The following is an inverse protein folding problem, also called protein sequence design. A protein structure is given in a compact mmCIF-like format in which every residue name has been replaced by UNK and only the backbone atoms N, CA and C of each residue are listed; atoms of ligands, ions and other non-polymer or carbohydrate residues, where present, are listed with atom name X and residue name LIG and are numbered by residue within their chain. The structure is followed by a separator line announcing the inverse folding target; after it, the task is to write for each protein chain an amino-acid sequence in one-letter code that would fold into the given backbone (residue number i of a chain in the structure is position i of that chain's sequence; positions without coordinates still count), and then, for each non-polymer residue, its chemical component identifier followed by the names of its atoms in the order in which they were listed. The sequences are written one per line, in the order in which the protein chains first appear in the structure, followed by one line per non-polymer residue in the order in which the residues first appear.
data_IF_697806260592
#
_entry.id   IF_697806260592
#
_cell.length_a   1.000
_cell.length_b   1.000
_cell.length_c   1.000
_cell.angle_alpha   90.00
_cell.angle_beta   90.00
_cell.angle_gamma   90.00
#
_symmetry.space_group_name_H-M   'P 1'
#
loop_
_entity.id
_entity.type
_entity.pdbx_description
1 polymer ?
#
# COMPACT_ATOMS: atom_id res chain seq x y z
N UNK A 1 1.52 -53.84 7.80
CA UNK A 1 1.21 -52.35 7.90
C UNK A 1 1.38 -50.85 8.34
N UNK A 2 1.48 -50.55 6.82
CA UNK A 2 2.32 -49.34 7.01
C UNK A 2 1.29 -48.21 6.62
N UNK A 3 1.34 -47.30 7.46
CA UNK A 3 0.12 -46.46 8.19
C UNK A 3 0.43 -44.97 7.25
N UNK A 4 -1.06 -45.10 6.32
CA UNK A 4 -1.43 -43.45 6.20
C UNK A 4 -1.08 -42.81 6.93
N UNK A 5 -0.22 -41.93 6.98
CA UNK A 5 -0.86 -40.12 7.65
C UNK A 5 -1.20 -39.81 6.63
N UNK A 6 -2.70 -39.43 7.84
CA UNK A 6 -3.57 -38.79 7.57
C UNK A 6 -3.09 -36.84 6.44
N UNK A 7 -3.28 -36.95 5.79
CA UNK A 7 -3.05 -35.70 4.61
C UNK A 7 -3.81 -34.74 5.79
N UNK A 8 -3.44 -33.77 6.76
CA UNK A 8 -4.07 -32.78 7.54
C UNK A 8 -4.08 -31.76 6.30
N UNK A 9 -5.56 -31.41 5.78
CA UNK A 9 -6.22 -30.36 5.26
C UNK A 9 -5.79 -29.09 5.41
N UNK A 10 -4.41 -28.78 5.15
CA UNK A 10 -3.59 -27.70 5.18
C UNK A 10 -3.88 -27.50 3.52
N UNK A 11 -4.20 -25.71 3.43
CA UNK A 11 -4.32 -25.28 1.48
C UNK A 11 -2.79 -25.45 1.18
N UNK A 12 -2.43 -26.64 0.66
CA UNK A 12 -1.13 -26.21 -0.06
C UNK A 12 -1.49 -25.01 -1.11
N UNK A 13 -0.20 -24.21 -0.99
CA UNK A 13 -0.24 -23.19 -1.88
C UNK A 13 0.15 -23.21 -3.40
N UNK A 14 0.91 -24.80 -3.72
CA UNK A 14 0.43 -24.93 -4.93
C UNK A 14 -0.42 -25.52 -5.16
N UNK A 15 -0.95 -26.28 -4.70
CA UNK A 15 -2.32 -27.04 -4.90
C UNK A 15 -3.09 -25.66 -5.26
N UNK A 16 -2.95 -24.93 -4.44
CA UNK A 16 -4.21 -24.06 -4.61
C UNK A 16 -3.94 -22.59 -6.44
N UNK A 17 -2.89 -22.99 -6.67
CA UNK A 17 -2.57 -22.24 -7.86
C UNK A 17 -2.48 -23.45 -9.02
N UNK A 18 -3.19 -24.63 -8.60
CA UNK A 18 -2.63 -25.52 -9.60
C UNK A 18 -1.11 -25.83 -10.02
N UNK A 19 -0.71 -25.92 -9.65
CA UNK A 19 1.10 -26.35 -9.38
C UNK A 19 1.23 -27.53 -9.19
N UNK A 20 2.74 -27.90 -9.04
CA UNK A 20 3.40 -28.58 -8.41
C UNK A 20 4.77 -27.80 -7.67
N UNK A 21 4.95 -28.58 -6.54
CA UNK A 21 6.41 -27.97 -5.89
C UNK A 21 7.43 -27.89 -6.92
N UNK A 22 7.46 -28.25 -7.77
CA UNK A 22 8.84 -28.22 -8.63
C UNK A 22 8.73 -26.90 -9.42
N UNK A 23 7.43 -26.34 -9.16
CA UNK A 23 7.20 -25.09 -10.58
C UNK A 23 7.79 -24.08 -10.24
N UNK A 24 8.78 -23.38 -11.61
CA UNK A 24 8.86 -22.33 -11.68
C UNK A 24 8.80 -20.91 -11.32
N UNK A 25 9.64 -20.37 -10.54
CA UNK A 25 9.03 -18.98 -10.23
C UNK A 25 8.38 -18.62 -11.77
N UNK A 26 8.38 -18.68 -12.69
CA UNK A 26 7.51 -18.67 -14.68
C UNK A 26 6.41 -19.17 -14.36
N UNK A 27 6.46 -20.33 -14.27
CA UNK A 27 4.81 -20.99 -13.60
C UNK A 27 4.33 -20.45 -12.65
N UNK A 28 4.72 -19.82 -11.49
CA UNK A 28 4.09 -19.64 -10.59
C UNK A 28 3.60 -18.76 -10.51
N UNK A 29 4.19 -17.83 -11.51
CA UNK A 29 3.41 -16.11 -11.34
C UNK A 29 2.36 -16.17 -12.95
N UNK A 30 2.85 -17.36 -13.82
CA UNK A 30 1.50 -17.66 -15.13
C UNK A 30 0.32 -18.14 -14.28
N UNK A 31 0.35 -19.19 -13.67
CA UNK A 31 -0.25 -19.57 -12.81
C UNK A 31 -1.76 -18.74 -12.02
N UNK A 32 -0.74 -17.72 -11.61
CA UNK A 32 -1.33 -16.34 -10.29
C UNK A 32 -1.91 -15.67 -11.44
N UNK A 33 -1.59 -15.50 -12.45
CA UNK A 33 -2.07 -14.69 -13.37
C UNK A 33 -3.15 -14.94 -14.32
N UNK A 34 -3.41 -16.22 -14.88
CA UNK A 34 -4.67 -16.97 -14.69
C UNK A 34 -5.76 -17.16 -13.95
N UNK A 35 -5.55 -17.36 -12.39
CA UNK A 35 -6.30 -17.51 -11.53
C UNK A 35 -6.90 -16.40 -10.82
N UNK A 36 -5.75 -15.01 -10.85
CA UNK A 36 -5.98 -13.90 -10.51
C UNK A 36 -7.58 -12.93 -11.36
N UNK A 37 -6.77 -13.21 -12.82
CA UNK A 37 -7.97 -13.02 -14.07
C UNK A 37 -9.54 -13.62 -13.72
N UNK A 38 -9.65 -14.70 -13.18
CA UNK A 38 -10.70 -16.00 -13.11
C UNK A 38 -11.56 -15.43 -12.25
N UNK A 39 -10.58 -15.23 -10.92
CA UNK A 39 -11.42 -15.23 -9.49
C UNK A 39 -11.46 -13.44 -9.49
N UNK A 40 -11.10 -12.73 -9.92
CA UNK A 40 -11.26 -10.90 -10.11
C UNK A 40 -12.81 -10.43 -9.77
N UNK A 41 -12.41 -9.50 -8.55
CA UNK A 41 -13.84 -8.97 -8.00
C UNK A 41 -14.35 -8.26 -9.19
N UNK A 42 -13.88 -7.39 -10.23
CA UNK A 42 -14.58 -6.71 -10.95
C UNK A 42 -15.53 -7.96 -12.55
N UNK A 43 -14.98 -9.01 -12.53
CA UNK A 43 -15.11 -10.22 -13.14
C UNK A 43 -16.64 -10.82 -12.52
N UNK A 44 -16.39 -10.82 -11.17
CA UNK A 44 -17.59 -11.58 -10.03
C UNK A 44 -17.61 -10.65 -9.29
N UNK A 45 -18.51 -9.67 -9.43
CA UNK A 45 -18.94 -8.72 -9.19
C UNK A 45 -20.45 -9.16 -7.55
N UNK A 46 -20.26 -8.92 -6.45
CA UNK A 46 -20.88 -9.80 -5.50
C UNK A 46 -20.85 -11.21 -5.12
N UNK A 47 -19.82 -11.80 -5.73
CA UNK A 47 -19.77 -13.29 -5.65
C UNK A 47 -18.70 -13.45 -4.20
N UNK A 48 -18.57 -13.58 -3.05
CA UNK A 48 -18.00 -13.89 -2.42
C UNK A 48 -16.89 -15.19 -2.24
N UNK A 49 -17.40 -16.42 -2.96
CA UNK A 49 -16.24 -17.28 -3.03
C UNK A 49 -15.46 -16.82 -4.18
N UNK A 50 -15.22 -16.14 -5.18
CA UNK A 50 -14.58 -15.20 -6.14
C UNK A 50 -13.41 -14.47 -5.14
N UNK A 51 -14.35 -13.86 -4.43
CA UNK A 51 -13.55 -12.99 -3.21
C UNK A 51 -12.43 -13.65 -2.78
N UNK A 52 -12.94 -14.76 -1.72
CA UNK A 52 -12.33 -15.82 -1.30
C UNK A 52 -11.06 -16.76 -1.62
N UNK A 53 -11.72 -17.22 -2.76
CA UNK A 53 -10.74 -17.78 -3.79
C UNK A 53 -9.59 -16.48 -4.14
N UNK A 54 -9.84 -15.48 -4.51
CA UNK A 54 -8.26 -14.38 -4.79
C UNK A 54 -7.67 -13.87 -3.66
N UNK A 55 -7.88 -14.29 -2.64
CA UNK A 55 -7.28 -13.73 -1.55
C UNK A 55 -6.34 -14.85 -1.18
N UNK A 56 -6.82 -16.12 -1.26
CA UNK A 56 -6.52 -17.54 -1.17
C UNK A 56 -4.74 -17.74 -2.44
N UNK A 57 -5.18 -17.23 -2.94
CA UNK A 57 -4.24 -17.62 -4.68
C UNK A 57 -2.95 -16.17 -4.74
N UNK A 58 -3.45 -15.36 -3.83
CA UNK A 58 -2.67 -13.69 -3.62
C UNK A 58 -2.11 -14.23 -2.10
N UNK A 59 -2.48 -14.81 -1.02
CA UNK A 59 -1.24 -15.45 -0.45
C UNK A 59 -0.74 -16.42 -0.81
N UNK A 60 -0.96 -17.38 -1.50
CA UNK A 60 -0.51 -18.24 -2.16
C UNK A 60 1.30 -17.95 -3.43
N UNK A 61 0.66 -16.70 -3.96
CA UNK A 61 1.51 -16.04 -4.87
C UNK A 61 2.73 -15.38 -4.06
N UNK A 62 2.57 -14.52 -3.12
CA UNK A 62 2.46 -13.85 -2.32
C UNK A 62 4.26 -14.62 -1.31
N UNK A 63 4.28 -15.50 -0.81
CA UNK A 63 5.25 -16.83 -0.33
C UNK A 63 5.65 -17.38 -1.60
N UNK A 64 5.02 -18.00 -2.32
CA UNK A 64 5.68 -18.70 -3.72
C UNK A 64 6.63 -18.04 -4.55
N UNK A 65 6.12 -16.91 -4.61
CA UNK A 65 6.98 -16.00 -5.79
C UNK A 65 7.91 -15.43 -5.44
N UNK A 66 8.41 -15.03 -3.60
CA UNK A 66 10.00 -14.80 -3.61
C UNK A 66 10.52 -16.50 -3.39
N UNK A 67 12.11 -16.24 -4.02
CA UNK A 67 12.40 -17.41 -3.42
C UNK A 67 13.38 -17.84 -1.84
N UNK A 68 13.06 -16.60 -1.45
CA UNK A 68 13.37 -16.92 0.30
C UNK A 68 12.26 -17.76 1.10
N UNK A 69 10.98 -16.65 1.24
CA UNK A 69 9.75 -16.92 1.26
C UNK A 69 9.16 -18.28 0.81
N UNK A 70 9.95 -18.88 -0.41
CA UNK A 70 9.04 -20.76 -1.12
C UNK A 70 9.96 -21.57 -0.02
N UNK A 71 11.48 -21.21 0.23
CA UNK A 71 12.02 -22.05 0.44
C UNK A 71 11.36 -22.74 2.40
N UNK A 72 11.46 -21.16 2.79
CA UNK A 72 10.59 -21.27 3.97
C UNK A 72 9.35 -21.90 4.27
N UNK A 73 8.51 -21.88 3.28
CA UNK A 73 7.34 -22.52 2.93
C UNK A 73 7.31 -24.14 3.04
N UNK A 74 8.75 -24.10 1.83
CA UNK A 74 9.07 -25.63 1.75
C UNK A 74 9.42 -26.32 2.68
N UNK A 75 10.55 -25.49 3.34
CA UNK A 75 10.86 -25.95 4.77
C UNK A 75 9.95 -26.25 5.93
N UNK A 76 8.97 -25.68 6.18
CA UNK A 76 8.27 -25.72 7.32
C UNK A 76 6.87 -25.26 7.41
N UNK A 77 6.22 -25.50 6.38
CA UNK A 77 4.61 -25.26 5.99
C UNK A 77 3.91 -23.80 5.99
N UNK A 78 2.81 -23.93 6.00
CA UNK A 78 2.25 -22.73 5.64
C UNK A 78 1.79 -21.80 6.73
N UNK A 79 2.02 -22.76 8.07
CA UNK A 79 1.72 -21.78 9.46
C UNK A 79 2.73 -21.23 9.81
N UNK A 80 4.21 -21.83 10.16
CA UNK A 80 5.11 -20.82 10.14
C UNK A 80 5.52 -20.13 8.80
N UNK A 81 5.57 -20.04 7.91
CA UNK A 81 5.62 -19.08 6.70
C UNK A 81 4.49 -18.01 7.28
N UNK A 82 3.38 -17.90 7.40
CA UNK A 82 2.71 -17.08 7.71
C UNK A 82 2.83 -15.76 9.17
N UNK A 83 3.38 -16.77 10.17
CA UNK A 83 4.17 -16.06 11.21
C UNK A 83 5.29 -15.25 11.08
N UNK A 84 6.36 -15.96 10.32
CA UNK A 84 7.39 -14.90 9.81
C UNK A 84 7.19 -13.61 9.28
N UNK A 85 5.90 -13.86 8.11
CA UNK A 85 5.13 -13.20 6.92
C UNK A 85 4.07 -12.77 6.82
N UNK A 86 3.85 -12.01 7.94
CA UNK A 86 2.16 -11.74 8.32
C UNK A 86 1.16 -11.70 7.29
N UNK A 87 0.85 -11.62 6.58
CA UNK A 87 -0.41 -11.99 5.61
C UNK A 87 -1.60 -10.76 6.42
N UNK A 88 -1.92 -9.76 5.55
CA UNK A 88 -2.67 -8.77 6.41
C UNK A 88 -4.13 -9.44 6.68
N UNK A 89 -4.45 -8.98 7.86
CA UNK A 89 -5.84 -9.30 8.74
C UNK A 89 -6.73 -8.69 8.01
N UNK A 90 -7.63 -9.83 7.11
CA UNK A 90 -8.76 -9.28 6.55
C UNK A 90 -10.18 -9.00 7.24
N UNK A 91 -9.97 -10.14 8.34
CA UNK A 91 -11.31 -9.97 9.17
C UNK A 91 -11.82 -8.68 10.10
N UNK A 92 -10.98 -7.53 10.21
CA UNK A 92 -11.23 -6.02 10.58
C UNK A 92 -11.95 -5.14 9.39
N UNK A 93 -12.11 -5.77 8.30
CA UNK A 93 -12.71 -5.17 7.24
C UNK A 93 -14.05 -5.00 6.89
N UNK A 94 -14.75 -6.12 8.04
CA UNK A 94 -16.30 -6.29 8.05
C UNK A 94 -17.42 -5.47 7.87
N UNK A 95 -16.87 -4.31 7.56
CA UNK A 95 -17.99 -2.87 7.39
C UNK A 95 -17.46 -2.65 5.79
N UNK A 96 -17.01 -2.82 4.95
CA UNK A 96 -16.27 -2.03 3.86
C UNK A 96 -16.30 -2.96 2.40
N UNK A 97 -17.46 -2.99 2.29
CA UNK A 97 -18.03 -3.39 0.77
C UNK A 97 -17.71 -2.51 -0.12
N UNK A 98 -16.84 -2.11 -0.30
CA UNK A 98 -16.52 -0.66 -1.22
C UNK A 98 -15.03 -0.55 -1.50
N UNK A 99 -14.39 -1.06 -0.84
CA UNK A 99 -12.80 -0.87 -0.76
C UNK A 99 -11.69 -2.19 -1.05
N UNK A 100 -12.31 -2.72 -2.39
CA UNK A 100 -11.49 -4.48 -2.64
C UNK A 100 -10.96 -3.42 -4.22
N UNK A 101 -9.95 -2.92 -4.16
CA UNK A 101 -9.10 -2.19 -5.46
C UNK A 101 -8.00 -1.75 -5.06
N UNK A 102 -7.80 -1.40 -3.82
CA UNK A 102 -6.25 -0.69 -3.13
C UNK A 102 -5.64 -2.21 -1.99
N UNK A 103 -6.28 -3.47 -2.10
CA UNK A 103 -5.78 -4.15 -1.11
C UNK A 103 -4.60 -5.34 -1.24
N UNK A 104 -3.92 -5.20 -2.70
CA UNK A 104 -2.89 -5.87 -3.04
C UNK A 104 -1.40 -4.83 -2.88
N UNK A 105 -1.61 -3.10 -2.31
CA UNK A 105 -0.48 -2.56 -1.68
C UNK A 105 -0.17 -2.53 -0.44
N UNK A 106 -1.02 -3.20 0.59
CA UNK A 106 -0.72 -3.19 1.87
C UNK A 106 -0.26 -4.11 2.20
N UNK A 107 0.24 -5.52 1.55
CA UNK A 107 0.85 -6.56 1.76
C UNK A 107 2.44 -6.94 1.57
N UNK A 108 2.79 -5.46 1.73
CA UNK A 108 4.26 -4.88 1.60
C UNK A 108 5.00 -6.25 0.31
N UNK A 109 5.13 -6.51 -0.88
CA UNK A 109 5.17 -6.75 -1.39
C UNK A 109 5.22 -5.70 -3.12
N UNK A 110 5.80 -4.73 -3.01
CA UNK A 110 5.98 -3.62 -3.62
C UNK A 110 6.61 -4.48 -5.13
N UNK A 111 5.77 -4.97 -6.27
CA UNK A 111 6.23 -5.54 -7.34
C UNK A 111 7.05 -4.14 -8.19
N UNK A 112 8.34 -4.24 -8.27
CA UNK A 112 8.77 -3.00 -8.95
C UNK A 112 7.84 -2.98 -9.73
N UNK A 113 7.55 -1.85 -10.16
CA UNK A 113 6.61 -1.41 -11.70
C UNK A 113 8.05 -0.68 -12.33
N UNK A 114 9.24 -1.72 -12.58
CA UNK A 114 10.06 -0.99 -13.61
C UNK A 114 9.27 -0.94 -15.06
N UNK A 115 10.17 0.25 -15.88
CA UNK A 115 9.91 0.50 -17.04
C UNK A 115 10.35 -0.82 -18.02
N UNK A 116 9.44 -1.18 -18.97
CA UNK A 116 10.12 -2.30 -20.05
C UNK A 116 11.23 -1.67 -20.60
N UNK A 117 12.29 -2.95 -20.92
CA UNK A 117 13.16 -2.03 -21.50
C UNK A 117 13.14 -2.26 -22.80
N UNK A 118 11.83 -2.41 -23.43
CA UNK A 118 11.07 -2.45 -24.56
C UNK A 118 11.43 -0.70 -24.68
N UNK A 119 9.86 -0.31 -23.67
CA UNK A 119 9.70 1.11 -23.80
C UNK A 119 11.22 1.82 -23.69
N UNK A 120 12.12 2.04 -22.93
CA UNK A 120 13.57 2.22 -23.14
C UNK A 120 14.10 2.50 -24.19
N UNK A 121 14.00 1.45 -24.61
CA UNK A 121 14.87 1.35 -26.17
C UNK A 121 13.75 2.26 -27.39
N UNK A 122 12.84 1.99 -27.15
CA UNK A 122 11.81 3.01 -28.41
C UNK A 122 12.07 4.41 -28.07
N UNK A 123 12.29 5.02 -26.75
CA UNK A 123 12.71 6.49 -26.30
C UNK A 123 13.95 6.81 -26.86
N UNK A 124 14.96 6.24 -26.72
CA UNK A 124 16.11 6.14 -27.51
C UNK A 124 16.06 6.23 -28.84
N UNK A 125 15.57 5.47 -29.72
CA UNK A 125 15.05 5.25 -31.19
C UNK A 125 14.47 6.51 -31.46
N UNK A 126 13.53 7.12 -30.81
CA UNK A 126 12.72 8.38 -31.24
C UNK A 126 13.40 9.55 -31.02
N UNK A 127 13.96 9.61 -29.72
CA UNK A 127 14.99 10.79 -29.64
C UNK A 127 16.14 11.03 -30.54
N UNK A 128 16.92 10.13 -31.14
CA UNK A 128 17.64 9.32 -32.15
C UNK A 128 17.33 9.85 -33.28
N UNK A 129 15.92 10.25 -33.70
CA UNK A 129 15.20 10.30 -34.69
C UNK A 129 15.03 9.12 -35.44
N UNK A 130 15.28 7.65 -35.00
CA UNK A 130 15.02 6.29 -35.53
C UNK A 130 13.52 6.37 -36.31
N UNK A 131 13.58 5.90 -37.88
CA UNK A 131 12.09 5.72 -38.23
C UNK A 131 12.06 4.29 -38.51
N UNK A 132 13.07 3.47 -39.03
CA UNK A 132 13.34 2.75 -39.30
C UNK A 132 13.99 1.30 -39.04
N UNK A 133 14.15 0.38 -37.50
CA UNK A 133 14.81 -0.40 -37.09
C UNK A 133 14.53 -2.19 -37.68
N UNK A 134 15.75 -2.53 -37.70
CA UNK A 134 14.34 -4.35 -38.38
C UNK A 134 14.05 -4.89 -37.35
N UNK A 135 13.21 -5.09 -37.53
CA UNK A 135 11.92 -6.05 -36.48
C UNK A 135 11.61 -4.97 -35.57
N UNK A 136 11.59 -3.86 -35.47
CA UNK A 136 11.01 -2.95 -34.09
C UNK A 136 9.87 -2.10 -35.05
N UNK A 137 8.87 -2.01 -34.52
CA UNK A 137 7.66 -1.41 -34.84
C UNK A 137 7.67 -0.23 -34.17
N UNK A 138 8.16 0.73 -34.72
CA UNK A 138 8.59 2.55 -34.31
C UNK A 138 7.44 3.14 -34.27
N UNK A 139 6.78 3.27 -32.63
CA UNK A 139 5.61 3.81 -32.54
C UNK A 139 5.39 5.63 -33.32
N UNK A 140 4.28 5.56 -34.02
CA UNK A 140 3.96 6.82 -33.70
C UNK A 140 4.02 8.24 -32.48
N UNK A 141 4.52 9.22 -33.05
CA UNK A 141 4.47 10.33 -31.73
C UNK A 141 3.53 10.93 -31.89
N UNK A 142 3.07 11.95 -30.75
CA UNK A 142 1.88 12.57 -30.76
C UNK A 142 2.63 14.17 -30.85
N UNK A 143 2.22 15.08 -31.54
CA UNK A 143 2.91 16.29 -30.85
C UNK A 143 1.79 17.35 -30.51
N UNK A 144 2.00 17.58 -28.76
CA UNK A 144 0.82 18.37 -28.37
C UNK A 144 0.89 19.63 -28.63
N UNK A 145 -0.36 19.98 -28.63
CA UNK A 145 -0.62 21.40 -28.55
C UNK A 145 -0.70 21.94 -27.17
N UNK A 146 -0.25 22.99 -26.46
CA UNK A 146 -0.89 23.64 -25.81
C UNK A 146 -2.50 23.92 -25.34
N UNK A 147 -3.60 23.43 -24.93
CA UNK A 147 -4.88 23.33 -24.31
C UNK A 147 -5.73 22.21 -24.95
N UNK A 148 -4.78 21.70 -26.10
CA UNK A 148 -5.64 20.49 -27.04
C UNK A 148 -5.25 19.29 -26.15
N UNK A 149 -7.14 18.28 -25.54
CA UNK A 149 -7.11 17.37 -25.05
C UNK A 149 -6.52 16.44 -26.22
N UNK A 150 -5.83 15.07 -25.83
CA UNK A 150 -5.33 13.76 -26.56
C UNK A 150 -6.32 12.77 -25.31
N UNK A 151 -6.90 12.03 -25.95
CA UNK A 151 -7.78 10.66 -25.48
C UNK A 151 -6.87 9.31 -26.49
N UNK A 152 -6.87 8.84 -25.32
CA UNK A 152 -6.12 7.37 -26.09
C UNK A 152 -6.44 5.83 -25.23
N UNK A 153 -6.42 5.12 -26.03
CA UNK A 153 -6.68 3.38 -25.56
C UNK A 153 -4.86 3.39 -25.43
N UNK A 154 -4.44 2.66 -23.96
CA UNK A 154 -3.36 2.33 -23.38
C UNK A 154 -3.43 1.09 -23.14
N UNK A 155 -3.09 -0.43 -24.02
CA UNK A 155 -2.55 -1.83 -23.97
C UNK A 155 -2.37 -2.01 -22.65
N UNK A 156 -2.57 -3.26 -22.41
CA UNK A 156 -1.26 -3.33 -21.26
C UNK A 156 0.17 -3.01 -21.34
N UNK A 157 1.20 -3.09 -20.57
CA UNK A 157 2.91 -2.71 -20.45
C UNK A 157 3.10 -1.76 -22.17
N UNK A 158 2.33 -0.96 -22.40
CA UNK A 158 2.62 -0.22 -23.24
C UNK A 158 2.58 1.24 -22.95
N UNK A 159 3.40 2.37 -23.75
CA UNK A 159 3.49 3.57 -24.12
C UNK A 159 2.70 4.12 -25.08
N UNK A 160 2.68 5.52 -24.77
CA UNK A 160 2.15 6.63 -25.94
C UNK A 160 2.92 7.73 -25.91
N UNK A 161 3.42 7.74 -26.97
CA UNK A 161 4.60 8.57 -27.03
C UNK A 161 3.86 10.06 -27.55
N UNK A 162 5.02 11.50 -26.66
CA UNK A 162 4.42 12.53 -27.19
C UNK A 162 5.20 13.66 -27.48
N UNK A 163 5.35 14.28 -28.21
CA UNK A 163 6.46 15.50 -28.40
C UNK A 163 5.86 16.49 -27.62
N UNK A 164 6.59 17.51 -26.64
CA UNK A 164 6.15 19.04 -26.41
C UNK A 164 7.39 20.02 -27.23
N UNK A 165 6.50 21.23 -27.35
CA UNK A 165 7.55 22.16 -27.73
C UNK A 165 7.18 23.50 -26.27
N UNK A 166 8.77 23.56 -25.82
CA UNK A 166 8.95 24.42 -24.70
C UNK A 166 9.12 25.39 -24.90
N UNK A 167 9.14 26.87 -24.93
CA UNK A 167 9.95 28.13 -25.06
C UNK A 167 10.24 28.54 -23.69
N UNK A 168 10.86 29.51 -23.65
CA UNK A 168 11.13 30.30 -22.13
C UNK A 168 10.42 31.08 -21.44
N UNK A 169 9.06 31.84 -23.03
CA UNK A 169 7.99 32.17 -22.34
C UNK A 169 6.90 31.13 -21.02
N UNK A 170 6.99 29.76 -21.84
CA UNK A 170 6.20 28.75 -21.14
C UNK A 170 6.48 28.42 -20.06
N UNK A 171 8.10 28.78 -19.94
CA UNK A 171 9.02 28.06 -18.36
C UNK A 171 8.75 29.54 -17.48
N UNK A 172 8.58 30.46 -17.74
CA UNK A 172 7.98 32.05 -16.98
C UNK A 172 6.98 31.62 -16.31
N UNK A 173 6.10 31.08 -17.07
CA UNK A 173 4.52 31.16 -16.45
C UNK A 173 4.36 29.39 -15.83
N UNK A 174 5.09 29.04 -16.48
CA UNK A 174 5.22 27.23 -15.84
C UNK A 174 4.48 26.44 -17.09
N UNK A 175 4.92 24.95 -17.16
CA UNK A 175 4.13 23.86 -18.30
C UNK A 175 3.83 22.66 -17.19
N UNK A 176 2.09 22.62 -17.40
CA UNK A 176 1.62 21.66 -16.70
C UNK A 176 1.52 20.62 -17.77
N UNK A 177 1.43 19.19 -17.37
CA UNK A 177 1.28 17.77 -17.84
C UNK A 177 0.03 17.23 -17.52
N UNK A 178 -0.93 17.34 -17.59
CA UNK A 178 -2.14 17.12 -16.85
C UNK A 178 -2.75 15.34 -17.54
N UNK A 179 -2.62 14.10 -16.86
CA UNK A 179 -3.26 12.89 -17.27
C UNK A 179 -4.28 12.42 -16.42
N UNK A 180 -5.20 11.76 -16.94
CA UNK A 180 -6.12 11.50 -16.05
C UNK A 180 -6.48 10.04 -16.82
N UNK A 181 -7.09 9.19 -16.03
CA UNK A 181 -8.10 7.75 -16.51
C UNK A 181 -8.82 8.20 -15.71
N UNK A 182 -10.05 7.54 -16.27
CA UNK A 182 -11.84 7.49 -15.39
C UNK A 182 -11.37 5.95 -14.84
N UNK A 183 -10.72 5.27 -15.02
CA UNK A 183 -10.19 3.99 -14.31
C UNK A 183 -9.69 4.32 -13.01
N UNK A 184 -9.45 3.38 -12.02
CA UNK A 184 -8.54 2.70 -11.35
C UNK A 184 -7.56 2.42 -11.86
N UNK A 185 -6.76 2.97 -12.69
CA UNK A 185 -5.65 2.79 -13.59
C UNK A 185 -4.73 2.88 -12.42
N UNK A 186 -3.26 2.18 -12.90
CA UNK A 186 -2.01 2.76 -12.25
C UNK A 186 -1.44 2.84 -13.97
N UNK A 187 -1.36 4.09 -14.07
CA UNK A 187 0.15 3.94 -15.01
C UNK A 187 1.05 5.28 -14.78
N UNK A 188 1.89 5.95 -15.84
CA UNK A 188 2.86 6.64 -15.45
C UNK A 188 2.97 7.92 -16.13
N UNK A 189 3.60 9.00 -16.27
CA UNK A 189 4.24 10.24 -16.80
C UNK A 189 5.51 10.12 -16.74
N UNK A 190 6.51 9.93 -18.34
CA UNK A 190 7.74 9.64 -18.12
C UNK A 190 8.36 10.47 -19.19
N UNK A 191 8.96 11.54 -18.98
CA UNK A 191 9.97 12.70 -19.42
C UNK A 191 11.67 11.66 -19.92
N UNK A 192 11.73 12.27 -21.20
CA UNK A 192 13.30 12.06 -21.88
C UNK A 192 13.98 12.82 -21.98
N UNK A 193 15.38 12.59 -21.98
CA UNK A 193 16.43 13.60 -21.73
C UNK A 193 16.83 13.14 -23.36
N UNK A 194 17.80 14.23 -23.97
CA UNK A 194 17.77 14.12 -25.50
C UNK A 194 18.73 12.92 -25.66
N UNK A 195 19.05 11.58 -25.14
CA UNK A 195 19.73 10.47 -25.32
C UNK A 195 18.92 9.61 -24.73
N UNK A 196 17.84 9.99 -24.51
CA UNK A 196 16.48 8.70 -25.07
C UNK A 196 16.69 7.91 -22.75
N UNK A 197 17.31 8.76 -22.14
CA UNK A 197 17.17 8.30 -20.68
C UNK A 197 16.25 8.60 -19.72
N UNK A 198 15.65 8.48 -18.80
CA UNK A 198 14.40 8.44 -18.36
C UNK A 198 15.26 9.81 -17.06
N UNK A 199 14.72 11.15 -17.64
CA UNK A 199 14.43 12.31 -16.65
C UNK A 199 13.59 12.39 -16.08
N UNK A 200 12.51 12.36 -15.55
CA UNK A 200 11.45 12.52 -14.84
C UNK A 200 10.21 11.23 -14.94
N UNK A 201 9.79 11.05 -13.96
CA UNK A 201 8.79 9.99 -13.86
C UNK A 201 7.60 10.50 -12.58
N UNK A 202 6.62 10.56 -13.23
CA UNK A 202 5.18 10.83 -12.22
C UNK A 202 4.55 9.80 -12.58
N UNK A 203 4.28 8.75 -11.05
CA UNK A 203 3.41 7.73 -10.58
C UNK A 203 1.67 8.71 -10.94
N UNK A 204 0.57 7.12 -11.31
CA UNK A 204 -0.71 7.80 -11.05
C UNK A 204 -0.99 7.84 -9.82
N UNK A 205 -1.21 8.53 -8.79
CA UNK A 205 -2.39 8.75 -7.53
C UNK A 205 -3.82 8.56 -7.97
N UNK A 206 -4.58 7.28 -7.16
CA UNK A 206 -5.56 7.02 -7.09
C UNK A 206 -6.41 8.19 -6.30
N UNK A 207 -7.58 8.90 -7.11
CA UNK A 207 -8.68 9.78 -6.02
C UNK A 207 -9.65 9.25 -6.72
N UNK A 208 -10.95 9.49 -5.73
CA UNK A 208 -11.99 9.07 -5.50
C UNK A 208 -13.19 8.82 -6.83
N UNK A 209 -12.47 9.70 -7.85
CA UNK A 209 -13.68 9.35 -9.09
C UNK A 209 -12.38 8.77 -10.76
N UNK A 210 -11.17 9.14 -10.12
CA UNK A 210 -10.02 9.15 -11.16
C UNK A 210 -8.66 8.56 -11.04
N UNK A 211 -8.09 8.34 -11.50
CA UNK A 211 -6.96 8.28 -11.32
C UNK A 211 -5.67 9.34 -12.25
N UNK A 212 -5.03 10.01 -12.01
CA UNK A 212 -4.41 11.23 -12.21
C UNK A 212 -2.41 11.30 -12.11
N UNK A 213 -2.09 11.10 -13.18
CA UNK A 213 -0.47 11.76 -13.08
C UNK A 213 0.14 13.05 -13.81
N UNK A 214 -0.05 13.64 -12.68
CA UNK A 214 0.22 15.42 -12.88
C UNK A 214 1.59 15.65 -12.86
N UNK A 215 2.16 16.74 -13.45
CA UNK A 215 3.03 17.21 -13.65
C UNK A 215 3.45 18.65 -13.66
N UNK A 216 3.10 19.24 -12.69
CA UNK A 216 3.56 20.95 -12.76
C UNK A 216 4.75 21.74 -12.72
N UNK A 217 4.97 22.08 -13.74
CA UNK A 217 6.71 22.55 -14.10
C UNK A 217 6.28 24.23 -13.57
N UNK A 218 6.22 24.36 -12.26
CA UNK A 218 6.21 25.99 -11.95
C UNK A 218 7.51 26.93 -12.18
N UNK A 219 7.72 27.97 -11.86
CA UNK A 219 8.59 28.77 -12.20
C UNK A 219 9.08 29.25 -10.65
N UNK A 220 8.59 28.16 -9.77
CA UNK A 220 8.52 28.88 -8.26
C UNK A 220 8.35 27.40 -7.51
N UNK A 221 9.48 27.47 -6.72
CA UNK A 221 9.54 26.18 -5.60
C UNK A 221 8.19 25.96 -5.46
N UNK A 222 7.88 24.71 -5.37
CA UNK A 222 6.37 23.88 -4.72
C UNK A 222 6.60 22.89 -4.45
N UNK A 223 6.03 22.16 -3.16
CA UNK A 223 5.98 21.00 -2.40
C UNK A 223 5.15 19.76 -3.89
N UNK A 224 5.88 18.46 -3.80
CA UNK A 224 4.52 17.74 -3.73
C UNK A 224 4.97 16.64 -2.82
N UNK A 225 3.49 16.29 -2.07
CA UNK A 225 3.06 15.35 -1.45
C UNK A 225 2.90 13.96 -2.21
N UNK A 226 3.88 13.14 -1.66
CA UNK A 226 3.99 11.61 -2.19
C UNK A 226 2.91 10.59 -1.03
N UNK A 227 1.39 10.74 -1.27
CA UNK A 227 0.59 10.05 -0.42
C UNK A 227 1.36 8.22 -0.14
N UNK A 228 2.10 8.16 -1.42
CA UNK A 228 2.20 6.37 -1.33
C UNK A 228 3.05 5.84 -0.23
N UNK A 229 3.70 7.06 0.21
CA UNK A 229 5.27 6.09 1.26
C UNK A 229 4.57 6.46 2.37
N UNK A 230 3.69 7.06 2.81
CA UNK A 230 3.11 7.45 4.28
C UNK A 230 2.89 6.47 5.27
N UNK A 231 1.73 5.75 4.62
CA UNK A 231 1.62 4.06 5.05
C UNK A 231 2.36 2.86 5.18
N UNK A 232 3.89 2.97 4.20
CA UNK A 232 4.66 2.26 4.51
C UNK A 232 5.49 2.19 5.87
N UNK A 233 5.39 3.56 6.22
CA UNK A 233 6.34 4.32 7.70
C UNK A 233 5.41 4.03 8.90
N UNK A 234 4.18 4.22 8.86
CA UNK A 234 3.12 4.28 10.24
C UNK A 234 3.87 2.85 10.89
N UNK A 235 4.64 3.21 12.05
CA UNK A 235 4.85 2.73 13.49
C UNK A 235 3.18 2.61 14.25
N UNK A 236 3.05 1.61 15.05
CA UNK A 236 1.64 1.55 15.47
C UNK A 236 1.82 2.80 16.68
N UNK A 237 3.27 3.24 17.20
CA UNK A 237 3.52 3.66 18.43
C UNK A 237 3.38 5.33 18.13
N UNK A 238 3.25 6.03 16.64
CA UNK A 238 3.22 7.07 16.34
C UNK A 238 2.59 7.72 15.91
N UNK A 239 1.74 8.83 15.98
CA UNK A 239 0.95 9.07 15.10
C UNK A 239 0.79 9.54 13.68
N UNK A 240 0.33 9.07 13.20
CA UNK A 240 0.46 9.45 11.28
C UNK A 240 0.65 10.92 11.28
N UNK A 241 0.04 12.05 11.94
CA UNK A 241 0.59 13.07 11.78
C UNK A 241 1.51 13.86 11.89
N UNK A 242 2.87 13.11 12.25
CA UNK A 242 3.93 13.34 12.10
C UNK A 242 4.61 12.81 11.19
N UNK A 243 4.36 12.28 10.37
CA UNK A 243 4.87 11.50 9.03
C UNK A 243 3.94 12.29 8.06
N UNK A 244 3.09 13.29 8.14
CA UNK A 244 2.26 13.75 7.31
C UNK A 244 2.81 14.20 6.40
N UNK A 245 3.58 15.49 6.70
CA UNK A 245 4.70 16.26 6.01
C UNK A 245 6.45 15.69 5.61
N UNK A 246 6.42 14.57 6.11
CA UNK A 246 7.81 13.77 5.95
C UNK A 246 8.28 13.96 4.25
N UNK A 247 6.94 13.03 3.54
CA UNK A 247 7.69 13.09 2.01
C UNK A 247 7.18 14.80 1.73
N UNK A 248 6.81 16.08 1.94
CA UNK A 248 7.10 17.21 1.48
C UNK A 248 8.37 17.88 1.34
N UNK A 249 8.73 17.27 0.05
CA UNK A 249 9.66 17.70 -0.74
C UNK A 249 9.46 18.57 -1.94
N UNK A 250 10.68 19.99 -1.87
CA UNK A 250 11.04 20.64 -2.61
C UNK A 250 11.04 20.12 -3.85
N UNK A 251 9.79 20.14 -5.15
CA UNK A 251 9.98 19.80 -6.31
C UNK A 251 11.78 20.44 -7.46
N UNK A 252 12.32 19.85 -7.38
CA UNK A 252 13.49 20.50 -8.76
C UNK A 252 13.34 20.18 -9.68
N UNK A 253 12.11 19.81 -10.00
CA UNK A 253 11.92 18.85 -11.76
C UNK A 253 11.76 20.18 -12.70
N UNK A 254 12.34 20.31 -13.71
CA UNK A 254 12.31 21.78 -14.41
C UNK A 254 12.92 21.24 -16.08
N UNK A 255 12.38 21.89 -17.16
CA UNK A 255 12.72 21.32 -18.03
C UNK A 255 13.83 22.67 -18.60
N UNK A 256 14.10 22.58 -20.24
CA UNK A 256 14.90 24.14 -20.74
C UNK A 256 13.67 24.17 -22.02
N UNK A 257 14.17 25.49 -22.77
CA UNK A 257 14.01 25.46 -23.95
C UNK A 257 13.69 24.53 -24.90
N UNK A 258 12.87 24.06 -25.60
CA UNK A 258 13.35 23.08 -27.11
C UNK A 258 12.26 22.11 -26.78
N UNK A 259 12.37 20.65 -27.67
CA UNK A 259 11.68 19.80 -27.98
C UNK A 259 11.80 18.65 -26.73
N UNK A 260 10.35 18.70 -26.26
CA UNK A 260 10.81 17.37 -25.23
C UNK A 260 9.93 16.29 -25.61
N UNK A 261 10.47 14.82 -25.89
CA UNK A 261 9.85 13.32 -25.62
C UNK A 261 9.47 13.09 -23.89
N UNK A 262 8.21 12.68 -24.17
CA UNK A 262 7.51 12.06 -23.30
C UNK A 262 6.62 11.22 -23.27
N UNK A 263 6.39 10.14 -22.14
CA UNK A 263 5.04 9.11 -22.74
C UNK A 263 3.92 9.01 -21.35
N UNK A 264 3.25 8.75 -21.46
CA UNK A 264 1.96 7.89 -21.17
C UNK A 264 1.99 6.43 -21.33
N UNK A 265 2.70 5.80 -19.62
CA UNK A 265 2.92 4.14 -19.77
C UNK A 265 2.38 3.69 -18.68
N UNK A 266 1.76 2.61 -19.36
CA UNK A 266 0.58 1.86 -18.47
C UNK A 266 1.35 0.70 -17.93
N UNK A 267 1.40 0.54 -16.76
CA UNK A 267 2.09 -0.29 -16.01
C UNK A 267 1.43 -1.54 -15.64
N UNK A 268 -0.13 -1.46 -16.08
CA UNK A 268 -1.16 -2.76 -15.17
C UNK A 268 -0.69 -3.56 -16.35
N UNK A 269 -0.45 -4.96 -15.64
CA UNK A 269 -0.38 -6.82 -16.26
C UNK A 269 -1.65 -6.45 -16.98
N UNK A 270 -2.34 -6.39 -16.39
CA UNK A 270 -4.20 -7.61 -16.16
C UNK A 270 -5.23 -6.47 -16.58
N UNK A 271 -5.52 -5.27 -17.51
CA UNK A 271 -6.02 -4.75 -17.78
C UNK A 271 -5.30 -3.37 -18.95
N UNK A 272 -6.17 -3.67 -19.73
CA UNK A 272 -5.85 -1.82 -20.64
C UNK A 272 -6.68 -0.59 -19.59
N UNK A 273 -6.03 0.36 -20.27
CA UNK A 273 -6.61 1.47 -19.71
C UNK A 273 -6.69 2.16 -20.51
N UNK A 274 -7.83 3.48 -20.34
CA UNK A 274 -7.83 4.53 -21.43
C UNK A 274 -7.55 6.10 -20.83
N UNK A 275 -6.80 6.71 -21.08
CA UNK A 275 -6.43 8.01 -20.34
C UNK A 275 -6.94 8.90 -21.26
N UNK A 276 -7.13 10.13 -21.01
CA UNK A 276 -7.19 11.82 -21.55
C UNK A 276 -6.07 12.70 -21.08
N UNK A 277 -5.00 13.50 -21.63
CA UNK A 277 -4.30 13.92 -21.17
C UNK A 277 -3.56 15.36 -22.18
N UNK A 278 -3.60 16.19 -21.42
CA UNK A 278 -3.67 17.65 -21.91
C UNK A 278 -2.07 18.07 -21.17
N UNK A 279 -1.56 19.11 -22.03
CA UNK A 279 -0.52 20.17 -21.34
C UNK A 279 -1.05 22.04 -21.89
N UNK A 280 -0.71 22.60 -20.87
CA UNK A 280 -1.10 23.65 -20.33
C UNK A 280 -0.04 24.43 -20.05
N UNK A 281 -0.18 26.14 -20.88
CA UNK A 281 0.70 27.15 -19.97
C UNK A 281 0.08 27.33 -18.67
N UNK A 282 1.11 28.22 -17.70
CA UNK A 282 0.46 28.06 -16.47
C UNK A 282 0.08 29.37 -16.38
N UNK A 283 -0.24 30.35 -15.10
CA UNK A 283 -0.58 32.31 -15.16
C UNK A 283 0.75 32.68 -15.24
N UNK A 284 0.62 33.90 -15.72
CA UNK A 284 1.60 35.05 -15.48
C UNK A 284 2.01 34.77 -14.05
N UNK A 285 3.59 35.25 -13.92
CA UNK A 285 4.13 35.43 -11.92
C UNK A 285 3.86 36.29 -11.92
N UNK A 286 3.70 36.45 -10.31
CA UNK A 286 2.87 37.51 -9.16
C UNK A 286 1.36 37.16 -8.92
N UNK A 287 0.72 36.07 -9.50
CA UNK A 287 -0.96 36.22 -9.58
C UNK A 287 -1.13 35.81 -8.05
N UNK A 288 -2.20 36.59 -7.54
CA UNK A 288 -3.13 35.84 -6.64
C UNK A 288 -2.83 34.41 -6.01
N UNK A 289 -3.01 33.11 -6.62
CA UNK A 289 -2.99 32.27 -6.80
C UNK A 289 -1.28 31.62 -6.41
N UNK A 290 -0.14 32.41 -7.12
CA UNK A 290 1.05 31.89 -6.73
C UNK A 290 1.37 32.27 -5.21
N UNK A 291 1.12 33.70 -4.80
CA UNK A 291 1.10 34.24 -3.45
C UNK A 291 0.72 33.26 -2.41
N UNK A 292 -0.67 32.74 -2.28
CA UNK A 292 -1.50 31.97 -2.15
C UNK A 292 -0.63 30.99 -1.73
N UNK A 293 -0.35 30.00 -2.50
CA UNK A 293 0.31 29.02 -2.83
C UNK A 293 1.85 29.04 -1.85
N UNK A 294 2.47 29.80 -2.01
CA UNK A 294 3.68 29.88 -1.71
C UNK A 294 3.63 30.12 0.55
N UNK A 295 2.73 31.16 0.24
CA UNK A 295 2.06 31.31 1.60
C UNK A 295 1.88 29.99 2.44
N UNK A 296 0.75 29.16 1.44
CA UNK A 296 0.80 27.86 1.96
C UNK A 296 1.63 27.42 2.44
N UNK A 297 2.57 27.04 1.61
CA UNK A 297 3.79 25.74 1.88
C UNK A 297 4.59 26.07 2.95
N UNK A 298 4.70 27.66 3.08
CA UNK A 298 5.49 28.24 4.05
C UNK A 298 5.13 27.99 5.66
N UNK A 299 3.43 28.20 5.44
CA UNK A 299 3.33 27.62 6.99
C UNK A 299 3.06 26.08 6.68
N UNK A 300 3.23 25.48 6.06
CA UNK A 300 3.12 24.00 5.87
C UNK A 300 4.85 23.54 6.51
N UNK A 301 5.87 24.15 5.74
CA UNK A 301 6.94 24.19 6.48
C UNK A 301 6.97 24.20 7.59
N UNK A 302 6.96 25.24 8.43
CA UNK A 302 6.87 26.17 9.50
C UNK A 302 6.41 25.00 10.80
N UNK A 303 4.74 24.31 10.21
CA UNK A 303 4.28 23.51 10.60
C UNK A 303 5.19 21.69 11.13
N UNK A 304 5.45 21.58 9.76
CA UNK A 304 6.42 20.60 9.83
C UNK A 304 7.79 20.56 10.95
N UNK A 305 8.06 21.72 11.42
CA UNK A 305 9.55 21.75 11.95
C UNK A 305 8.73 21.76 13.66
N UNK A 306 7.55 22.66 13.60
CA UNK A 306 6.40 22.17 15.20
C UNK A 306 6.47 20.93 15.43
N UNK A 307 5.99 19.88 14.51
CA UNK A 307 5.48 18.86 14.51
C UNK A 307 6.76 17.88 15.20
N UNK A 308 7.97 18.14 13.90
CA UNK A 308 9.49 17.58 14.49
C UNK A 308 10.18 17.40 16.09
N UNK A 309 9.80 18.78 16.12
CA UNK A 309 10.43 19.43 17.69
C UNK A 309 9.36 18.73 18.20
N UNK A 310 8.15 18.47 18.47
CA UNK A 310 7.36 18.10 19.52
C UNK A 310 7.51 16.53 19.48
N UNK A 311 7.61 15.72 18.41
CA UNK A 311 7.80 14.26 18.45
C UNK A 311 8.48 13.42 19.48
N UNK A 312 9.48 14.38 19.74
CA UNK A 312 10.50 13.07 20.90
C UNK A 312 9.67 13.50 22.42
N UNK A 313 9.07 14.44 22.17
CA UNK A 313 8.00 14.55 23.77
C UNK A 313 7.15 14.40 24.22
N UNK A 314 6.74 13.72 23.07
CA UNK A 314 5.38 12.90 22.81
C UNK A 314 5.57 11.32 22.76
N UNK A 315 7.03 10.68 22.28
CA UNK A 315 7.11 9.53 22.23
C UNK A 315 7.16 9.18 23.97
N UNK A 316 8.53 9.86 24.40
CA UNK A 316 8.42 10.10 25.52
C UNK A 316 7.52 10.23 27.18
N UNK A 317 6.26 10.81 26.63
CA UNK A 317 5.16 10.74 27.47
C UNK A 317 4.19 9.66 27.45
N UNK A 318 4.29 8.80 25.96
CA UNK A 318 3.31 7.79 25.50
C UNK A 318 4.42 7.12 26.13
N UNK A 319 5.66 6.41 26.21
CA UNK A 319 6.37 5.01 26.69
C UNK A 319 6.18 5.36 28.32
N UNK A 320 6.26 6.61 29.06
CA UNK A 320 5.85 6.39 30.85
C UNK A 320 4.58 6.49 30.84
N UNK A 321 3.60 6.40 29.97
CA UNK A 321 1.96 6.00 30.16
C UNK A 321 1.65 4.59 30.06
N UNK A 322 2.67 3.89 29.09
CA UNK A 322 2.71 2.46 29.22
C UNK A 322 3.08 1.77 30.50
N UNK A 323 4.37 2.49 30.53
CA UNK A 323 4.91 1.96 32.28
C UNK A 323 3.96 1.64 33.04
N UNK A 324 3.20 2.90 33.47
CA UNK A 324 2.39 2.92 34.35
C UNK A 324 0.97 2.21 33.96
N UNK A 325 0.23 1.78 32.88
CA UNK A 325 -0.29 1.34 32.23
C UNK A 325 -0.35 -0.06 33.38
N UNK A 326 1.02 -0.48 32.70
CA UNK A 326 1.55 -2.19 32.69
C UNK A 326 1.93 -1.98 34.55
N UNK A 327 2.13 -1.18 35.20
CA UNK A 327 1.82 -1.41 37.34
C UNK A 327 0.51 -1.39 37.65
N UNK A 328 -0.33 -1.05 36.67
CA UNK A 328 -1.77 -0.92 37.11
C UNK A 328 -2.38 -1.94 36.78
N UNK A 329 -1.73 -2.83 35.99
CA UNK A 329 -2.11 -4.01 35.41
C UNK A 329 -1.95 -5.06 36.37
N UNK A 330 -0.57 -4.69 36.78
CA UNK A 330 -0.06 -5.77 37.68
C UNK A 330 -0.44 -5.56 38.78
N UNK A 331 -0.63 -4.33 39.67
CA UNK A 331 -1.64 -4.31 40.75
C UNK A 331 -2.67 -4.85 40.87
N UNK A 332 -3.38 -5.09 39.32
CA UNK A 332 -4.85 -5.65 39.42
C UNK A 332 -4.83 -7.03 39.66
N UNK A 333 -3.78 -7.89 39.26
CA UNK A 333 -3.31 -9.38 39.02
C UNK A 333 -2.96 -9.68 40.39
N UNK A 334 -1.88 -8.49 40.97
CA UNK A 334 -1.69 -9.38 42.09
C UNK A 334 -2.81 -9.34 43.04
N UNK A 335 -3.87 -8.07 43.53
CA UNK A 335 -4.81 -8.08 44.02
C UNK A 335 -5.48 -9.45 43.71
N UNK A 336 -6.17 -9.08 42.81
CA UNK A 336 -7.28 -10.38 42.83
C UNK A 336 -6.35 -11.76 42.97
N UNK A 337 -4.96 -12.23 42.91
CA UNK A 337 -4.93 -13.43 43.14
C UNK A 337 -4.89 -13.45 44.81
N UNK A 338 -4.64 -12.57 45.43
CA UNK A 338 -4.31 -12.15 46.75
C UNK A 338 -6.15 -12.79 47.38
N UNK A 339 -6.93 -11.80 46.86
CA UNK A 339 -8.20 -12.15 47.01
C UNK A 339 -8.64 -13.94 46.68
N UNK A 340 -8.62 -14.49 45.74
CA UNK A 340 -8.49 -15.37 45.29
C UNK A 340 -8.17 -16.90 45.95
N UNK A 341 -6.93 -16.47 46.63
CA UNK A 341 -6.48 -17.05 47.43
C UNK A 341 -6.94 -16.55 49.39
N UNK A 342 -7.19 -15.87 49.75
CA UNK A 342 -8.08 -15.40 50.89
C UNK A 342 -9.41 -15.98 51.00
N UNK A 343 -10.10 -16.36 49.89
CA UNK A 343 -11.50 -16.63 49.54
C UNK A 343 -11.47 -18.71 49.96
N UNK A 344 -9.98 -19.01 48.97
CA UNK A 344 -10.09 -20.52 48.93
C UNK A 344 -9.51 -20.74 50.98
N UNK A 345 -8.88 -19.76 51.55
CA UNK A 345 -7.94 -20.26 52.51
C UNK A 345 -9.56 -20.09 53.86
N UNK A 346 -10.40 -19.40 53.54
CA UNK A 346 -11.67 -19.20 54.43
C UNK A 346 -12.71 -20.16 53.95
N UNK A 347 -12.43 -20.49 53.12
CA UNK A 347 -13.71 -21.59 52.96
C UNK A 347 -13.40 -23.34 53.15
N UNK A 348 -11.76 -23.65 52.71
CA UNK A 348 -10.87 -24.08 54.08
C UNK A 348 -11.10 -24.23 55.25
N UNK A 349 -11.13 -23.23 55.89
CA UNK A 349 -11.18 -22.81 56.99
C UNK A 349 -12.83 -23.92 57.77
N UNK A 350 -13.69 -22.85 56.76
CA UNK A 350 -14.79 -23.08 57.40
C UNK A 350 -15.39 -24.76 57.32
N UNK A 351 -15.27 -25.42 56.09
CA UNK A 351 -14.78 -27.29 56.01
C UNK A 351 -14.37 -27.37 57.16
N UNK A 352 -13.57 -27.21 57.55
CA UNK A 352 -12.99 -27.85 58.70
C UNK A 352 -13.25 -28.03 59.94
N UNK A 353 -13.68 -26.54 60.08
CA UNK A 353 -14.99 -26.40 61.10
C UNK A 353 -16.57 -27.11 61.24
N UNK A 354 -16.70 -27.27 60.29
CA UNK A 354 -18.02 -28.19 59.92
C UNK A 354 -17.77 -29.59 60.12
N UNK A 355 -16.29 -29.92 59.23
CA UNK A 355 -16.06 -31.80 60.02
C UNK A 355 -15.87 -32.24 61.31
N UNK A 356 -15.54 -30.58 62.13
CA UNK A 356 -15.69 -31.19 63.81
C UNK A 356 -16.82 -31.51 64.20
N UNK A 357 -18.52 -31.11 63.73
CA UNK A 357 -19.84 -31.58 64.65
C UNK A 357 -20.53 -32.71 63.69
N UNK A 358 -19.61 -33.96 63.08
CA UNK A 358 -20.19 -35.25 62.18
C UNK A 358 -21.26 -34.46 61.35
N UNK A 359 -20.80 -34.67 59.93
CA UNK A 359 -21.94 -34.47 58.55
C UNK A 359 -23.45 -34.96 58.89
N UNK A 360 -23.98 -33.43 58.98
CA UNK A 360 -25.45 -33.90 58.81
C UNK A 360 -25.74 -32.49 57.34
N UNK A 361 -26.16 -33.32 56.30
CA UNK A 361 -26.37 -32.52 55.26
C UNK A 361 -26.65 -31.18 55.37
N UNK A 362 -26.21 -29.63 54.96
CA UNK A 362 -26.78 -28.67 54.50
C UNK A 362 -26.11 -28.16 53.49
N UNK A 363 -26.97 -27.81 53.08
CA UNK A 363 -26.47 -26.51 51.17
C UNK A 363 -25.72 -25.86 50.95
N UNK A 364 -25.19 -26.06 49.62
CA UNK A 364 -23.82 -25.48 49.08
C UNK A 364 -23.76 -23.88 49.80
N UNK A 365 -23.22 -23.77 50.44
CA UNK A 365 -22.51 -22.56 50.79
C UNK A 365 -22.14 -21.33 49.94
N UNK A 366 -23.48 -20.33 49.39
CA UNK A 366 -22.70 -19.41 48.67
C UNK A 366 -21.92 -18.42 49.78
N UNK A 367 -21.16 -18.16 48.29
CA UNK A 367 -19.35 -17.57 49.20
C UNK A 367 -19.58 -16.28 49.83
N UNK A 368 -18.86 -16.46 50.79
CA UNK A 368 -19.02 -15.18 51.88
C UNK A 368 -18.93 -13.77 51.11
N UNK A 369 -18.22 -14.50 50.16
CA UNK A 369 -17.58 -12.67 49.02
C UNK A 369 -18.61 -12.71 47.86
N UNK A 370 -19.57 -13.15 47.60
CA UNK A 370 -20.27 -13.29 46.13
C UNK A 370 -20.91 -11.66 46.01
N UNK A 371 -21.19 -11.52 47.05
CA UNK A 371 -21.51 -9.86 47.10
C UNK A 371 -20.52 -9.09 46.88
N UNK A 372 -19.15 -8.86 46.85
CA UNK A 372 -18.20 -7.91 46.61
C UNK A 372 -17.85 -7.64 45.01
N UNK A 373 -18.09 -6.43 45.35
CA UNK A 373 -17.89 -6.26 43.51
C UNK A 373 -16.36 -6.64 42.68
N UNK A 374 -16.60 -7.75 41.92
CA UNK A 374 -14.86 -8.19 41.35
C UNK A 374 -14.84 -6.95 40.79
N UNK A 375 -13.76 -6.00 40.55
CA UNK A 375 -13.08 -4.93 40.01
C UNK A 375 -12.56 -5.46 38.34
N UNK A 376 -13.66 -6.33 37.78
CA UNK A 376 -13.97 -6.13 36.42
C UNK A 376 -13.42 -7.69 35.86
N UNK A 377 -14.20 -8.08 34.81
CA UNK A 377 -13.79 -9.29 34.64
C UNK A 377 -14.27 -8.42 32.59
#
# INVERSE_FOLDING_TARGET
MSGEKDKKEGRDFYTLLGLERTATQSEIKQAYRRLAVKYHPDKNPGNEEASDKFKEISTAYAILSDPSKKHMYDLKGEDEALKHFPTVNIEEMGTLGRVIGGLVTQAGVPLPTEITPKVLSLAKYLTNGETNIQGIDIPQVITVEYGKEVAAKLPRQSAKFFWITVSQSDLNKGVLVLCRSNGNDKFKVIFFDKDGQVSMIQESRKLKKHSEANILLLPFPHYQLNEQDIFSRMSEDIPSVFMALDLFNKDTKSLIPGKHLFCVYQDNWLFQGNFTMKCLEGLSQGTEFEQEIRRVEDQMVTKKKEMEEFQPEYVKVMKKAGEVTEKVKNFTTETNELMAKREKIYNEYITKCEDQYGNNQIEKNTSLFDNIPKFWG
#
